data_IF_481941569796
#
_entry.id   IF_481941569796
#
_cell.length_a   1.000
_cell.length_b   1.000
_cell.length_c   1.000
_cell.angle_alpha   90.00
_cell.angle_beta   90.00
_cell.angle_gamma   90.00
#
_symmetry.space_group_name_H-M   'P 1'
#
loop_
_entity.id
_entity.type
_entity.pdbx_description
1 polymer ?
#
# COMPACT_ATOMS: atom_id res chain seq x y z
N UNK A 1 1.55 -17.36 -7.90
CA UNK A 1 1.62 -18.54 -6.37
C UNK A 1 0.85 -19.46 -6.79
N UNK A 2 1.69 -21.05 -6.99
CA UNK A 2 1.38 -21.75 -7.48
C UNK A 2 1.35 -22.79 -6.15
N UNK A 3 0.71 -23.75 -5.75
CA UNK A 3 0.52 -24.48 -4.54
C UNK A 3 1.97 -25.37 -4.44
N UNK A 4 2.63 -25.25 -3.09
CA UNK A 4 4.13 -25.89 -2.82
C UNK A 4 2.92 -27.28 -3.48
N UNK A 5 3.68 -27.69 -4.09
CA UNK A 5 4.32 -29.55 -4.18
C UNK A 5 4.01 -29.94 -3.00
N UNK A 6 3.70 -30.54 -2.20
CA UNK A 6 3.62 -31.94 -1.31
C UNK A 6 3.72 -33.36 -2.06
N UNK A 7 4.35 -33.54 -1.67
CA UNK A 7 5.14 -34.95 -2.34
C UNK A 7 4.16 -36.07 -2.25
N UNK A 8 2.86 -36.01 -2.97
CA UNK A 8 1.78 -37.08 -3.43
C UNK A 8 2.61 -38.17 -4.08
N UNK A 9 2.38 -39.18 -3.74
CA UNK A 9 2.67 -40.33 -4.46
C UNK A 9 0.86 -40.16 -5.26
N UNK A 10 1.55 -41.28 -6.23
CA UNK A 10 0.23 -41.19 -7.13
C UNK A 10 -0.44 -41.92 -6.17
N UNK A 11 -2.14 -41.30 -6.55
CA UNK A 11 -3.17 -41.75 -5.53
C UNK A 11 -3.97 -43.00 -6.12
N UNK A 12 -3.74 -44.35 -5.86
CA UNK A 12 -4.11 -45.54 -6.61
C UNK A 12 -5.50 -45.49 -6.93
N UNK A 13 -6.55 -46.14 -8.02
CA UNK A 13 -7.14 -45.63 -8.68
C UNK A 13 -8.52 -46.35 -8.46
N UNK A 14 -8.41 -46.79 -7.07
CA UNK A 14 -9.44 -47.49 -6.39
C UNK A 14 -9.90 -46.81 -5.29
N UNK A 15 -9.11 -45.67 -4.70
CA UNK A 15 -9.27 -44.51 -4.15
C UNK A 15 -9.55 -43.56 -4.64
N UNK A 16 -9.64 -43.12 -6.31
CA UNK A 16 -10.09 -41.96 -6.97
C UNK A 16 -11.58 -42.31 -7.19
N UNK A 17 -11.57 -43.69 -7.03
CA UNK A 17 -13.36 -44.67 -8.07
C UNK A 17 -14.02 -44.36 -7.06
N UNK A 18 -13.64 -44.90 -5.65
CA UNK A 18 -14.55 -44.67 -4.43
C UNK A 18 -15.44 -43.43 -4.01
N UNK A 19 -16.57 -44.15 -3.08
CA UNK A 19 -17.21 -42.65 -2.81
C UNK A 19 -16.69 -41.93 -1.77
N UNK A 20 -16.46 -40.53 -1.71
CA UNK A 20 -16.05 -39.40 -0.64
C UNK A 20 -16.50 -40.41 0.98
N UNK A 21 -15.14 -40.46 1.58
CA UNK A 21 -15.66 -40.37 2.89
C UNK A 21 -16.01 -39.75 3.55
N UNK A 22 -16.35 -39.43 5.09
CA UNK A 22 -16.48 -38.44 6.05
C UNK A 22 -14.92 -37.84 6.58
N UNK A 23 -13.93 -38.81 6.38
CA UNK A 23 -12.76 -39.00 6.99
C UNK A 23 -12.42 -37.73 5.70
N UNK A 24 -12.45 -38.35 4.89
CA UNK A 24 -11.46 -37.62 3.68
C UNK A 24 -12.09 -35.75 3.64
N UNK A 25 -13.04 -35.91 3.69
CA UNK A 25 -13.97 -34.73 3.29
C UNK A 25 -13.30 -33.38 5.18
N UNK A 26 -13.49 -34.30 6.53
CA UNK A 26 -12.46 -33.58 7.45
C UNK A 26 -10.51 -33.48 7.27
N UNK A 27 -9.96 -34.62 6.64
CA UNK A 27 -9.00 -34.29 6.33
C UNK A 27 -8.58 -32.88 4.91
N UNK A 28 -9.48 -33.04 3.74
CA UNK A 28 -9.17 -31.93 3.04
C UNK A 28 -10.05 -31.08 3.89
N UNK A 29 -11.01 -30.59 4.85
CA UNK A 29 -11.03 -29.25 5.61
C UNK A 29 -10.17 -28.87 6.70
N UNK A 30 -9.38 -29.74 7.02
CA UNK A 30 -8.06 -29.08 8.12
C UNK A 30 -7.20 -28.58 6.69
N UNK A 31 -6.66 -29.55 6.05
CA UNK A 31 -5.73 -28.96 5.01
C UNK A 31 -5.84 -27.65 4.46
N UNK A 32 -7.14 -27.57 4.07
CA UNK A 32 -7.81 -25.83 3.33
C UNK A 32 -7.70 -24.50 4.76
N UNK A 33 -7.58 -25.79 6.25
CA UNK A 33 -7.64 -24.24 6.87
C UNK A 33 -6.01 -23.87 7.17
N UNK A 34 -5.28 -25.33 7.22
CA UNK A 34 -3.74 -24.73 7.31
C UNK A 34 -2.99 -24.10 6.21
N UNK A 35 -3.86 -24.24 4.85
CA UNK A 35 -3.45 -23.36 3.84
C UNK A 35 -3.99 -21.84 3.44
N UNK A 36 -5.06 -21.65 4.39
CA UNK A 36 -4.94 -20.17 4.89
C UNK A 36 -4.57 -19.78 5.12
N UNK A 37 -4.13 -20.39 6.70
CA UNK A 37 -3.42 -19.65 7.55
C UNK A 37 -1.90 -19.54 7.02
N UNK A 38 -1.17 -20.64 6.45
CA UNK A 38 0.15 -20.22 5.89
C UNK A 38 0.01 -19.10 4.48
N UNK A 39 -0.73 -18.93 4.11
CA UNK A 39 -1.27 -17.97 2.91
C UNK A 39 -1.42 -16.63 3.48
N UNK A 40 -2.07 -16.34 4.76
CA UNK A 40 -2.41 -14.81 5.07
C UNK A 40 -0.59 -14.59 6.25
N UNK A 41 -0.07 -15.77 6.73
CA UNK A 41 1.19 -15.92 7.11
C UNK A 41 2.52 -15.00 6.40
N UNK A 42 2.28 -15.48 4.94
CA UNK A 42 3.00 -15.18 4.14
C UNK A 42 2.62 -13.81 3.33
N UNK A 43 1.60 -13.70 3.46
CA UNK A 43 1.26 -11.73 3.39
C UNK A 43 1.68 -10.56 4.19
N UNK A 44 1.23 -11.58 5.39
CA UNK A 44 1.89 -10.72 6.06
C UNK A 44 3.23 -10.30 6.23
N UNK A 45 3.84 -11.48 6.27
CA UNK A 45 5.74 -11.55 6.18
C UNK A 45 5.77 -11.22 4.45
N UNK A 46 5.74 -11.36 3.78
CA UNK A 46 5.80 -10.33 2.15
C UNK A 46 5.58 -8.87 2.90
N UNK A 47 4.25 -8.32 3.25
CA UNK A 47 3.90 -7.31 3.62
C UNK A 47 5.18 -6.01 4.41
N UNK A 48 5.93 -7.19 5.23
CA UNK A 48 6.72 -6.46 6.14
C UNK A 48 8.09 -6.72 5.81
N UNK A 49 8.35 -7.28 5.07
CA UNK A 49 9.70 -7.30 3.89
C UNK A 49 9.45 -6.15 3.04
N UNK A 50 8.56 -6.02 2.40
CA UNK A 50 8.18 -4.51 1.49
C UNK A 50 8.53 -3.49 2.19
N UNK A 51 7.95 -3.60 3.09
CA UNK A 51 7.65 -2.20 4.28
C UNK A 51 9.33 -2.15 4.88
N UNK A 52 10.25 -3.02 5.56
CA UNK A 52 11.19 -3.10 5.51
C UNK A 52 12.43 -2.11 4.62
N UNK A 53 12.63 -3.01 3.12
CA UNK A 53 12.91 -2.58 1.69
C UNK A 53 13.17 -1.14 2.01
N UNK A 54 11.46 -0.62 1.90
CA UNK A 54 11.01 0.85 1.91
C UNK A 54 11.52 1.99 2.69
N UNK A 55 11.33 1.41 4.11
CA UNK A 55 12.08 2.42 5.55
C UNK A 55 13.66 2.33 5.15
N UNK A 56 14.58 1.50 4.94
CA UNK A 56 15.63 1.18 4.53
C UNK A 56 16.32 2.47 3.09
N UNK A 57 15.35 2.41 2.30
CA UNK A 57 15.56 3.12 1.13
C UNK A 57 14.87 4.56 1.29
N UNK A 58 14.39 4.95 2.65
CA UNK A 58 13.93 6.15 2.50
C UNK A 58 15.07 6.59 3.22
N UNK A 59 15.61 6.32 4.66
CA UNK A 59 16.61 6.02 5.06
C UNK A 59 18.04 6.33 4.76
N UNK A 60 18.50 6.01 3.66
CA UNK A 60 19.60 5.65 3.05
C UNK A 60 19.71 7.05 1.91
N UNK A 61 18.87 7.59 1.45
CA UNK A 61 18.13 8.46 0.48
C UNK A 61 18.08 10.18 0.85
N UNK A 62 18.86 10.94 0.75
CA UNK A 62 18.34 12.53 0.68
C UNK A 62 17.02 12.71 0.36
N UNK A 63 15.83 13.51 0.43
CA UNK A 63 15.67 13.95 2.02
C UNK A 63 14.82 13.02 2.86
N UNK A 64 15.22 11.94 3.19
CA UNK A 64 14.97 10.88 4.52
C UNK A 64 13.57 11.05 4.35
N UNK A 65 12.88 11.51 5.32
CA UNK A 65 11.85 11.59 6.25
C UNK A 65 11.52 13.42 6.06
N UNK A 66 11.06 13.85 5.36
CA UNK A 66 10.81 15.57 5.07
C UNK A 66 9.28 15.77 5.89
N UNK A 67 9.75 15.83 6.83
CA UNK A 67 8.73 16.31 8.31
C UNK A 67 8.29 17.87 7.86
N UNK A 68 7.28 18.25 7.95
CA UNK A 68 6.85 19.64 7.76
C UNK A 68 6.35 19.95 9.01
N UNK A 69 6.86 21.77 9.30
CA UNK A 69 6.17 21.85 10.56
C UNK A 69 5.48 23.02 10.41
N UNK A 70 4.58 23.56 11.66
CA UNK A 70 3.71 24.41 11.37
C UNK A 70 4.46 25.58 11.00
N UNK A 71 4.07 26.78 10.05
CA UNK A 71 4.45 27.72 9.76
C UNK A 71 5.35 28.07 8.72
N UNK A 72 5.71 26.61 8.06
CA UNK A 72 6.48 26.90 7.21
C UNK A 72 5.70 26.85 5.99
N UNK A 73 6.62 27.22 4.90
CA UNK A 73 5.70 27.37 3.41
C UNK A 73 6.29 25.84 2.68
N UNK A 74 4.87 25.83 1.81
CA UNK A 74 4.91 24.70 1.26
C UNK A 74 4.26 24.83 -0.35
N UNK A 75 4.43 24.04 -1.61
CA UNK A 75 3.72 23.96 -2.30
C UNK A 75 3.20 22.62 -2.43
N UNK A 76 2.17 23.03 -3.38
CA UNK A 76 0.98 21.55 -3.60
C UNK A 76 1.35 21.18 -4.75
N UNK A 77 1.72 19.42 -4.76
CA UNK A 77 1.89 18.92 -6.42
C UNK A 77 0.06 18.69 -6.85
N UNK A 78 0.09 19.40 -7.94
CA UNK A 78 -1.42 19.35 -8.94
C UNK A 78 -1.37 17.79 -9.79
N UNK A 79 -1.58 16.64 -8.84
CA UNK A 79 -1.65 15.47 -9.53
C UNK A 79 -2.59 14.92 -10.13
N UNK A 80 -3.78 15.73 -10.30
CA UNK A 80 -5.23 15.88 -10.88
C UNK A 80 -4.75 16.00 -12.73
N UNK A 81 -3.84 17.05 -12.58
CA UNK A 81 -3.40 17.27 -14.32
C UNK A 81 -2.39 16.18 -14.77
N UNK A 82 -2.07 15.33 -13.97
CA UNK A 82 -0.96 14.25 -14.13
C UNK A 82 -1.60 13.35 -15.11
N UNK A 83 -2.59 12.94 -14.85
CA UNK A 83 -3.20 11.95 -16.26
C UNK A 83 -3.94 12.37 -17.58
N UNK A 84 -4.59 13.83 -17.14
CA UNK A 84 -5.03 14.45 -18.47
C UNK A 84 -3.72 15.14 -19.42
N UNK A 85 -4.10 14.20 -20.95
CA UNK A 85 -3.59 14.68 -21.90
C UNK A 85 -4.14 15.58 -22.39
N UNK A 86 -4.16 16.90 -21.58
CA UNK A 86 -4.68 18.48 -22.12
C UNK A 86 -3.11 19.05 -22.65
N UNK A 87 -3.30 20.03 -23.44
CA UNK A 87 -2.32 20.94 -24.06
C UNK A 87 -1.81 21.99 -23.36
N UNK A 88 -2.86 22.45 -22.60
CA UNK A 88 -3.01 23.43 -20.80
C UNK A 88 -1.81 23.01 -20.02
N UNK A 89 -1.72 21.99 -20.13
CA UNK A 89 -0.58 20.88 -19.03
C UNK A 89 0.46 21.64 -19.99
N UNK A 90 0.77 22.04 -20.61
CA UNK A 90 2.52 22.77 -21.54
C UNK A 90 2.30 24.03 -20.75
N UNK A 91 1.53 24.76 -20.31
CA UNK A 91 0.99 25.96 -19.82
C UNK A 91 0.83 26.19 -18.80
N UNK A 92 0.35 25.48 -17.69
CA UNK A 92 0.04 25.70 -16.76
C UNK A 92 1.32 25.14 -15.48
N UNK A 93 1.75 25.78 -14.19
CA UNK A 93 2.91 25.35 -13.43
C UNK A 93 2.19 23.90 -12.74
N UNK A 94 3.02 23.17 -12.45
CA UNK A 94 2.45 21.54 -11.85
C UNK A 94 2.41 22.16 -10.17
N UNK A 95 2.75 23.37 -9.75
CA UNK A 95 3.48 23.34 -8.22
C UNK A 95 2.74 24.52 -7.51
N UNK A 96 1.39 24.81 -6.67
CA UNK A 96 0.99 25.56 -6.32
C UNK A 96 1.69 26.97 -6.42
N UNK A 97 0.84 27.76 -6.00
CA UNK A 97 1.66 29.44 -4.93
C UNK A 97 2.31 28.52 -3.71
N UNK A 98 3.08 29.11 -3.12
CA UNK A 98 3.62 29.00 -1.57
C UNK A 98 2.09 28.99 -0.89
N UNK A 99 2.05 28.28 0.48
CA UNK A 99 1.36 28.06 1.31
C UNK A 99 1.75 27.79 2.60
N UNK A 100 1.18 28.43 3.78
CA UNK A 100 1.62 27.65 4.89
C UNK A 100 0.96 26.66 5.66
N UNK A 101 1.60 25.96 6.41
CA UNK A 101 1.11 24.71 7.46
C UNK A 101 0.70 25.61 8.55
N UNK A 102 -0.43 25.20 8.68
CA UNK A 102 -1.19 25.78 9.86
C UNK A 102 -1.40 24.38 11.00
N UNK A 103 -1.71 22.99 10.84
CA UNK A 103 -1.34 22.37 11.30
C UNK A 103 -1.19 20.87 11.23
N UNK A 104 -0.42 19.94 11.74
CA UNK A 104 -0.17 18.63 11.12
C UNK A 104 -0.90 17.31 11.85
N UNK A 105 -1.15 16.71 10.87
CA UNK A 105 -1.63 14.91 11.67
C UNK A 105 -1.19 14.02 11.08
N UNK A 106 -0.44 13.69 11.67
CA UNK A 106 0.70 12.10 10.87
C UNK A 106 1.42 12.61 9.75
N UNK A 107 0.49 12.54 8.25
CA UNK A 107 1.12 12.94 6.81
C UNK A 107 -0.09 13.44 6.71
N UNK A 108 -0.94 13.89 6.85
CA UNK A 108 -2.13 15.15 6.63
C UNK A 108 -1.65 16.14 7.19
N UNK A 109 -1.81 17.44 6.41
CA UNK A 109 -1.64 18.86 6.70
C UNK A 109 -2.74 19.72 6.14
N UNK A 110 -3.28 20.78 7.31
CA UNK A 110 -4.13 21.65 6.95
C UNK A 110 -3.13 22.99 6.93
N UNK A 111 -3.43 23.94 5.29
CA UNK A 111 -2.87 24.26 4.95
C UNK A 111 -3.47 25.73 4.45
N UNK A 112 -3.06 26.92 4.91
CA UNK A 112 -3.56 28.34 4.60
C UNK A 112 -2.49 29.04 3.60
N UNK A 113 -3.41 30.01 2.85
CA UNK A 113 -2.64 31.21 2.00
C UNK A 113 -1.54 32.02 2.76
N UNK A 114 -0.29 32.34 2.10
CA UNK A 114 0.42 33.46 2.74
C UNK A 114 -0.33 34.72 3.08
N UNK A 115 -1.56 34.92 2.86
CA UNK A 115 -1.88 35.74 3.42
C UNK A 115 -3.43 35.65 4.85
N UNK A 116 -3.28 34.54 4.95
CA UNK A 116 -3.63 33.42 6.28
C UNK A 116 -5.16 33.68 5.96
N UNK A 117 -5.13 33.10 4.60
CA UNK A 117 -6.87 32.71 4.30
C UNK A 117 -6.64 30.86 4.46
N UNK A 118 -7.62 29.97 5.09
CA UNK A 118 -7.69 28.86 5.18
C UNK A 118 -8.13 28.20 3.94
N UNK A 119 -7.37 27.35 3.68
CA UNK A 119 -7.74 26.15 2.55
C UNK A 119 -8.61 24.99 2.82
N UNK A 120 -9.69 24.67 2.31
CA UNK A 120 -10.52 24.08 2.37
C UNK A 120 -9.78 22.34 2.23
N UNK A 121 -10.06 21.39 3.20
CA UNK A 121 -9.14 19.78 2.75
C UNK A 121 -8.30 19.34 3.61
N UNK A 122 -7.67 18.27 3.81
CA UNK A 122 -6.28 17.64 4.31
C UNK A 122 -5.46 17.18 2.78
N UNK A 123 -4.05 18.21 3.05
CA UNK A 123 -3.19 17.85 2.17
C UNK A 123 -1.91 16.49 2.83
N UNK A 124 -1.87 15.44 1.93
CA UNK A 124 -1.02 14.42 1.97
C UNK A 124 0.42 14.95 1.67
N UNK A 125 1.10 14.63 2.67
CA UNK A 125 2.57 14.77 1.94
C UNK A 125 3.35 13.75 1.36
N UNK A 126 2.49 12.56 0.86
CA UNK A 126 2.54 10.94 0.19
C UNK A 126 1.94 11.16 -1.06
#
# INVERSE_FOLDING_TARGET
MFGLIVNTAPTPTDVSTGPTTEHDIATHQTYLQQQRLDGYAHTVEHAERRKAVFDKRVLTRAPRVVMFLPGQLVQVYRSDMRYTMASIRKLIPMWSCPRRIVSRDRNSYVLETTAGRPINGTFSSR
#
